data_IF_138786472633
#
_entry.id   IF_138786472633
#
_cell.length_a   1.000
_cell.length_b   1.000
_cell.length_c   1.000
_cell.angle_alpha   90.00
_cell.angle_beta   90.00
_cell.angle_gamma   90.00
#
_symmetry.space_group_name_H-M   'P 1'
#
loop_
_entity.id
_entity.type
_entity.pdbx_description
1 polymer ?
#
# COMPACT_ATOMS: atom_id res chain seq x y z
N UNK A 1 11.83 18.15 20.02
CA UNK A 1 11.22 16.47 20.39
C UNK A 1 11.72 16.17 19.58
N UNK A 2 12.27 14.78 19.16
CA UNK A 2 12.22 14.14 18.00
C UNK A 2 11.24 13.53 17.62
N UNK A 3 10.47 12.89 16.45
CA UNK A 3 9.46 12.20 16.28
C UNK A 3 9.72 10.52 16.14
N UNK A 4 9.60 9.58 16.79
CA UNK A 4 10.23 8.29 17.07
C UNK A 4 9.45 7.79 15.94
N UNK A 5 10.35 7.23 14.95
CA UNK A 5 10.19 6.28 13.71
C UNK A 5 10.50 4.72 14.19
N UNK A 6 9.43 3.97 13.88
CA UNK A 6 9.22 2.63 14.35
C UNK A 6 8.50 1.97 13.15
N UNK A 7 9.41 0.98 12.76
CA UNK A 7 8.81 -0.01 11.57
C UNK A 7 7.99 -1.46 12.64
N UNK A 8 7.06 -1.43 11.84
CA UNK A 8 6.58 -3.05 12.11
C UNK A 8 7.05 -4.05 11.19
N UNK A 9 7.84 -4.99 11.64
CA UNK A 9 8.76 -5.72 10.97
C UNK A 9 8.48 -7.04 10.78
N UNK A 10 8.23 -8.19 10.11
CA UNK A 10 8.09 -9.61 10.30
C UNK A 10 9.47 -10.49 10.30
N UNK A 11 9.37 -11.76 10.75
CA UNK A 11 10.18 -12.45 10.46
C UNK A 11 10.90 -12.92 9.54
N UNK A 12 10.69 -12.54 8.27
CA UNK A 12 11.11 -12.39 6.77
C UNK A 12 11.58 -10.93 6.66
N UNK A 13 11.48 -9.55 7.29
CA UNK A 13 12.19 -8.83 7.14
C UNK A 13 12.68 -7.55 7.75
N UNK A 14 12.67 -8.53 9.27
CA UNK A 14 13.56 -7.82 9.88
C UNK A 14 15.01 -7.34 10.41
N UNK A 15 15.45 -8.47 9.84
CA UNK A 15 16.81 -8.40 9.68
C UNK A 15 17.58 -7.63 8.36
N UNK A 16 16.87 -7.83 7.36
CA UNK A 16 17.44 -7.02 6.36
C UNK A 16 17.10 -5.16 6.36
N UNK A 17 15.99 -4.83 7.24
CA UNK A 17 15.73 -3.74 7.88
C UNK A 17 16.62 -3.34 8.90
N UNK A 18 17.04 -3.53 9.52
CA UNK A 18 17.96 -3.48 10.61
C UNK A 18 19.10 -3.31 10.27
N UNK A 19 19.89 -3.95 8.93
CA UNK A 19 21.50 -3.96 8.43
C UNK A 19 20.92 -2.82 7.68
N UNK A 20 19.81 -2.04 7.01
CA UNK A 20 19.86 -1.25 6.56
C UNK A 20 19.87 -0.07 7.63
N UNK A 21 19.29 0.24 8.25
CA UNK A 21 19.09 1.35 9.57
C UNK A 21 20.67 1.31 9.98
N UNK A 22 21.43 0.21 9.97
CA UNK A 22 22.69 0.14 10.94
C UNK A 22 23.44 0.96 9.70
N UNK A 23 23.54 0.20 8.70
CA UNK A 23 24.23 1.25 7.33
C UNK A 23 24.27 2.73 7.19
N UNK A 24 23.03 3.17 7.39
CA UNK A 24 22.65 4.77 7.34
C UNK A 24 23.36 5.24 8.23
N UNK A 25 23.59 4.67 10.10
CA UNK A 25 23.85 4.98 10.86
C UNK A 25 22.52 5.47 11.72
N UNK A 26 21.75 5.32 11.63
CA UNK A 26 20.22 5.70 12.20
C UNK A 26 20.18 5.27 13.67
N UNK A 27 19.34 5.97 14.40
CA UNK A 27 19.79 6.13 15.77
C UNK A 27 18.83 6.79 16.47
N UNK A 28 17.95 6.11 17.60
CA UNK A 28 16.70 6.88 18.51
C UNK A 28 16.63 6.53 19.78
N UNK A 29 15.89 6.75 20.42
CA UNK A 29 15.51 6.64 21.98
C UNK A 29 14.78 5.29 22.02
N UNK A 30 14.06 4.95 21.12
CA UNK A 30 13.04 4.16 21.45
C UNK A 30 13.81 3.19 20.34
N UNK A 31 13.05 1.44 20.52
CA UNK A 31 13.38 0.50 19.25
C UNK A 31 12.97 0.94 17.90
N UNK A 32 14.08 1.00 17.07
CA UNK A 32 13.38 1.10 15.66
C UNK A 32 12.53 0.40 15.14
N UNK A 33 12.40 -0.88 15.46
CA UNK A 33 10.76 -2.00 14.70
C UNK A 33 10.76 -3.02 16.22
N UNK A 34 9.71 -3.39 16.09
CA UNK A 34 9.33 -4.34 16.86
C UNK A 34 9.05 -5.61 15.83
N UNK A 35 8.55 -6.67 16.20
CA UNK A 35 7.62 -8.10 15.29
C UNK A 35 6.35 -7.76 15.80
N UNK A 36 5.89 -8.47 14.35
CA UNK A 36 4.77 -8.70 14.44
C UNK A 36 4.54 -10.47 14.51
N UNK A 37 3.27 -10.69 14.84
CA UNK A 37 3.55 -12.35 15.26
C UNK A 37 3.53 -13.09 13.98
N UNK A 38 3.62 -14.36 14.06
CA UNK A 38 3.63 -15.59 13.08
C UNK A 38 2.41 -16.27 13.02
N UNK A 39 1.33 -16.91 11.87
CA UNK A 39 0.69 -17.55 12.51
C UNK A 39 0.84 -18.70 11.38
N UNK A 40 0.10 -19.37 11.80
CA UNK A 40 0.47 -21.37 10.79
C UNK A 40 -0.48 -20.66 9.20
N UNK A 41 -0.18 -21.42 8.01
CA UNK A 41 -0.86 -21.68 7.09
C UNK A 41 -1.67 -22.44 7.42
N UNK A 42 -2.78 -22.45 7.24
CA UNK A 42 -3.90 -23.70 7.58
C UNK A 42 -4.35 -24.15 6.17
N UNK A 43 -4.50 -25.82 5.88
CA UNK A 43 -5.00 -26.58 4.91
C UNK A 43 -6.33 -26.20 4.75
N UNK A 44 -6.59 -25.95 3.27
CA UNK A 44 -7.98 -25.71 3.38
C UNK A 44 -9.30 -26.70 3.15
N UNK A 45 -8.91 -28.33 3.37
CA UNK A 45 -9.86 -29.15 3.55
C UNK A 45 -10.38 -29.36 5.02
N UNK A 46 -9.22 -29.01 6.07
CA UNK A 46 -9.86 -29.46 7.20
C UNK A 46 -9.11 -28.49 8.34
N UNK A 47 -8.38 -27.16 7.81
CA UNK A 47 -8.35 -26.02 8.33
C UNK A 47 -7.10 -26.82 9.82
N UNK A 48 -6.07 -27.84 9.50
CA UNK A 48 -5.18 -27.73 10.10
C UNK A 48 -3.98 -27.34 9.67
N UNK A 49 -2.67 -27.25 10.33
CA UNK A 49 -1.49 -26.34 9.98
C UNK A 49 -0.87 -27.24 9.06
N UNK A 50 -0.15 -26.18 8.30
CA UNK A 50 0.63 -27.77 6.94
C UNK A 50 1.67 -27.79 7.68
N UNK A 51 2.31 -28.85 6.37
CA UNK A 51 3.80 -29.09 6.68
C UNK A 51 4.09 -29.07 5.54
N UNK A 52 5.28 -28.78 5.29
CA UNK A 52 5.63 -28.30 3.82
C UNK A 52 7.56 -29.02 4.01
N UNK A 53 8.46 -28.70 3.33
CA UNK A 53 10.03 -28.95 2.70
C UNK A 53 10.59 -28.00 3.72
N UNK A 54 10.19 -26.75 3.38
CA UNK A 54 10.77 -25.63 3.78
C UNK A 54 9.88 -25.46 4.87
N UNK A 55 10.42 -25.33 6.32
CA UNK A 55 9.39 -25.04 7.48
C UNK A 55 8.97 -23.20 7.95
N UNK A 56 9.87 -22.35 7.00
CA UNK A 56 9.25 -21.17 6.91
C UNK A 56 8.16 -20.76 6.17
N UNK A 57 7.92 -21.89 4.91
CA UNK A 57 6.53 -21.89 4.40
C UNK A 57 5.14 -22.39 5.14
N UNK A 58 5.72 -23.03 6.10
CA UNK A 58 4.60 -23.00 7.07
C UNK A 58 3.74 -22.12 7.84
N UNK A 59 4.33 -20.84 7.78
CA UNK A 59 3.77 -19.96 8.41
C UNK A 59 4.02 -18.51 8.13
N UNK A 60 2.71 -17.48 7.66
CA UNK A 60 2.50 -16.27 7.74
C UNK A 60 2.78 -15.27 8.62
N UNK A 61 2.93 -13.60 8.25
CA UNK A 61 1.88 -12.76 8.92
C UNK A 61 0.80 -13.09 8.74
N UNK A 62 0.42 -12.53 10.08
CA UNK A 62 -1.25 -12.32 9.84
C UNK A 62 -1.92 -11.15 9.61
N UNK A 63 -1.34 -10.55 8.40
CA UNK A 63 -1.74 -9.19 7.97
C UNK A 63 -1.24 -8.11 8.79
N UNK A 64 -1.34 -6.80 8.35
CA UNK A 64 -1.18 -5.59 9.00
C UNK A 64 -1.55 -5.06 10.13
N UNK A 65 -3.15 -6.00 10.18
CA UNK A 65 -3.71 -5.39 11.80
C UNK A 65 -2.98 -6.15 12.91
N UNK A 66 -2.14 -6.54 13.14
CA UNK A 66 -1.36 -7.12 13.73
C UNK A 66 -1.15 -6.10 14.87
N UNK A 67 -0.78 -4.99 14.00
CA UNK A 67 0.04 -3.85 14.70
C UNK A 67 -0.46 -3.09 16.01
N UNK A 68 -1.48 -3.50 16.29
CA UNK A 68 -2.64 -3.02 17.39
C UNK A 68 -1.99 -3.91 18.75
N UNK A 69 -1.87 -5.06 18.52
CA UNK A 69 -1.95 -6.24 19.32
C UNK A 69 -0.25 -6.14 19.74
N UNK A 70 0.65 -6.37 18.14
CA UNK A 70 1.75 -6.57 19.02
C UNK A 70 2.24 -5.02 19.23
N UNK A 71 1.82 -3.88 18.93
CA UNK A 71 2.26 -2.68 19.82
C UNK A 71 1.74 -2.56 21.46
N UNK A 72 0.64 -3.41 21.92
CA UNK A 72 0.46 -3.50 23.24
C UNK A 72 1.75 -4.73 23.68
N UNK A 73 1.59 -6.36 23.34
CA UNK A 73 1.91 -6.91 23.61
C UNK A 73 3.76 -6.83 23.97
N UNK A 74 4.18 -6.46 22.93
CA UNK A 74 5.70 -5.80 23.47
C UNK A 74 6.34 -4.75 24.69
N UNK A 75 5.22 -4.03 25.05
CA UNK A 75 5.19 -3.26 25.57
C UNK A 75 5.46 -1.83 25.14
N UNK A 76 5.26 -1.92 24.32
CA UNK A 76 6.03 -0.50 23.15
C UNK A 76 4.90 0.78 23.24
N UNK A 77 3.81 0.34 23.40
CA UNK A 77 2.65 0.88 23.16
C UNK A 77 2.74 1.85 24.73
N UNK A 78 2.70 1.09 25.88
CA UNK A 78 2.73 1.79 27.23
C UNK A 78 4.40 2.22 27.28
N UNK A 79 5.37 1.56 26.79
CA UNK A 79 6.26 3.11 26.55
C UNK A 79 6.18 4.30 26.24
N UNK A 80 5.82 4.21 25.22
CA UNK A 80 5.54 5.28 24.11
C UNK A 80 4.08 6.53 25.08
N UNK A 81 3.27 5.99 25.97
CA UNK A 81 1.96 6.89 26.42
C UNK A 81 3.07 7.29 27.33
N UNK A 82 3.70 6.74 28.53
CA UNK A 82 4.57 6.99 29.45
C UNK A 82 5.42 7.61 29.22
N UNK A 83 6.35 8.00 28.08
CA UNK A 83 7.23 9.16 27.59
C UNK A 83 6.44 10.83 27.40
N UNK A 84 4.89 10.12 27.55
CA UNK A 84 4.33 11.64 26.69
C UNK A 84 3.54 11.63 25.17
N UNK A 85 3.77 10.34 24.52
CA UNK A 85 3.42 10.03 23.34
C UNK A 85 1.89 9.95 23.22
N UNK A 86 0.87 10.89 22.30
CA UNK A 86 -0.59 10.73 21.98
C UNK A 86 -0.88 10.66 21.22
N UNK A 87 -0.83 10.75 19.92
CA UNK A 87 -1.38 10.39 18.85
C UNK A 87 -0.03 9.50 17.71
N UNK A 88 -0.08 8.76 17.49
CA UNK A 88 0.87 7.78 16.32
C UNK A 88 0.05 8.31 14.69
N UNK A 89 0.96 8.24 14.16
CA UNK A 89 0.66 8.48 12.82
C UNK A 89 1.71 7.24 11.40
N UNK A 90 0.50 6.22 11.18
CA UNK A 90 0.93 4.92 10.69
C UNK A 90 0.35 4.55 8.86
N UNK A 91 1.32 4.29 8.45
CA UNK A 91 1.34 4.37 7.06
C UNK A 91 1.88 2.83 6.66
N UNK A 92 1.36 2.65 5.18
CA UNK A 92 2.48 1.76 4.63
C UNK A 92 3.94 1.77 3.97
N UNK A 93 4.65 1.35 4.25
CA UNK A 93 6.16 1.44 4.11
C UNK A 93 6.44 1.83 2.25
N UNK A 94 5.55 1.14 1.80
CA UNK A 94 5.81 1.43 0.11
C UNK A 94 4.96 2.58 -0.13
N UNK A 95 4.05 3.72 0.97
CA UNK A 95 3.54 4.55 0.28
C UNK A 95 4.40 5.81 0.55
N UNK A 96 5.73 6.52 -0.57
CA UNK A 96 6.16 7.26 -0.01
C UNK A 96 5.62 9.01 -0.05
N UNK A 97 4.66 9.06 -0.41
CA UNK A 97 3.74 10.55 0.02
C UNK A 97 3.43 10.36 1.68
N UNK A 98 3.29 9.05 2.11
CA UNK A 98 2.92 9.76 3.39
C UNK A 98 3.90 10.37 4.69
N UNK A 99 3.27 11.42 4.73
CA UNK A 99 4.07 12.32 5.79
C UNK A 99 3.20 12.67 7.37
N UNK A 100 3.77 12.72 8.31
CA UNK A 100 2.95 13.54 9.35
C UNK A 100 2.82 14.99 9.02
N UNK A 101 1.55 15.25 8.77
CA UNK A 101 0.93 16.53 8.42
C UNK A 101 0.82 17.37 9.84
N UNK A 102 1.28 18.48 10.20
CA UNK A 102 0.54 18.94 11.69
C UNK A 102 -0.24 19.52 11.37
N UNK A 103 -1.15 19.81 10.60
CA UNK A 103 -2.34 19.89 10.32
C UNK A 103 -3.69 19.29 10.67
N UNK A 104 -3.12 17.65 10.22
CA UNK A 104 -3.96 16.83 10.31
C UNK A 104 -4.02 16.30 11.79
N UNK A 105 -2.85 16.26 12.43
CA UNK A 105 -2.52 16.48 13.73
C UNK A 105 -3.14 17.55 14.79
N UNK A 106 -3.37 18.62 14.42
CA UNK A 106 -3.85 20.01 15.29
C UNK A 106 -5.63 19.69 15.14
N UNK A 107 -6.45 18.88 13.63
CA UNK A 107 -7.68 18.81 13.83
C UNK A 107 -7.80 17.56 14.54
N UNK A 108 -7.13 16.13 14.92
CA UNK A 108 -7.24 15.42 15.51
C UNK A 108 -7.28 16.06 16.87
N UNK A 109 -6.15 16.53 17.85
CA UNK A 109 -6.24 16.97 19.00
C UNK A 109 -7.41 18.58 19.49
N UNK A 110 -8.10 19.06 18.40
CA UNK A 110 -9.40 19.84 18.52
C UNK A 110 -10.26 19.32 18.67
N UNK A 111 -10.69 18.19 17.62
CA UNK A 111 -11.90 17.63 17.82
C UNK A 111 -11.95 16.42 18.72
N UNK A 112 -10.99 15.99 19.64
CA UNK A 112 -10.71 15.18 20.07
C UNK A 112 -10.64 13.73 19.16
N UNK A 113 -10.68 13.54 18.63
CA UNK A 113 -10.78 12.18 17.77
C UNK A 113 -9.72 11.12 18.13
N UNK A 114 -10.27 9.78 18.07
CA UNK A 114 -9.97 8.68 18.38
C UNK A 114 -8.98 7.77 17.41
N UNK A 115 -9.73 8.29 16.34
CA UNK A 115 -9.09 7.36 15.42
C UNK A 115 -9.58 8.30 13.86
N UNK A 116 -8.44 8.49 12.69
CA UNK A 116 -8.39 8.93 11.64
C UNK A 116 -8.28 8.13 10.46
N UNK A 117 -8.46 7.79 9.30
CA UNK A 117 -8.37 7.19 8.03
C UNK A 117 -8.21 8.58 6.90
N UNK A 118 -6.92 8.69 6.58
CA UNK A 118 -6.90 9.64 5.18
C UNK A 118 -7.49 9.16 4.20
N UNK A 119 -8.38 9.83 3.43
CA UNK A 119 -8.93 8.76 2.21
C UNK A 119 -8.56 9.67 0.87
N UNK A 120 -8.42 9.15 -0.13
CA UNK A 120 -8.21 9.85 -1.30
C UNK A 120 -9.22 10.14 -2.01
N UNK A 121 -10.05 10.71 -3.11
CA UNK A 121 -10.31 11.16 -4.49
C UNK A 121 -10.12 9.31 -4.80
N UNK A 122 -11.15 8.48 -5.10
CA UNK A 122 -11.10 7.32 -6.37
C UNK A 122 -10.93 7.95 -7.62
N UNK A 123 -9.57 7.05 -8.23
CA UNK A 123 -9.30 7.12 -9.48
C UNK A 123 -9.57 5.44 -10.27
N UNK A 124 -9.48 5.14 -10.90
CA UNK A 124 -9.78 4.13 -12.04
C UNK A 124 -8.10 3.08 -11.71
N UNK A 125 -7.40 3.46 -11.09
CA UNK A 125 -5.68 3.31 -10.87
C UNK A 125 -6.05 2.47 -9.58
N UNK A 126 -7.63 3.29 -8.72
CA UNK A 126 -7.59 2.38 -6.98
C UNK A 126 -8.35 1.20 -7.44
N UNK A 127 -8.18 -0.05 -7.62
CA UNK A 127 -8.64 -1.03 -7.65
C UNK A 127 -8.41 -2.25 -6.91
N UNK A 128 -7.17 -2.40 -5.93
CA UNK A 128 -7.55 -2.89 -5.13
C UNK A 128 -6.69 -2.22 -3.39
N UNK A 129 -7.44 -2.80 -2.29
CA UNK A 129 -7.87 -1.22 -1.44
C UNK A 129 -9.16 -1.69 -0.73
N UNK A 130 -9.17 -0.56 0.66
CA UNK A 130 -10.53 -0.52 1.04
C UNK A 130 -11.00 0.65 0.99
N UNK A 131 -12.60 1.13 1.06
CA UNK A 131 -13.47 1.98 1.36
C UNK A 131 -14.17 2.53 2.84
N UNK A 132 -14.57 3.50 3.23
CA UNK A 132 -15.01 3.34 4.71
C UNK A 132 -16.43 3.44 4.42
N UNK A 133 -17.34 2.69 5.22
CA UNK A 133 -18.80 2.70 5.14
C UNK A 133 -19.01 2.83 6.72
N UNK A 134 -20.54 3.15 6.80
CA UNK A 134 -21.33 3.24 8.23
C UNK A 134 -22.31 2.04 8.58
N UNK A 135 -22.19 1.25 8.95
CA UNK A 135 -22.76 0.63 9.45
C UNK A 135 -24.29 0.59 9.91
N UNK A 136 -25.33 -0.08 9.53
CA UNK A 136 -26.57 0.20 10.05
C UNK A 136 -27.52 -0.70 10.31
N UNK A 137 -27.82 -0.64 11.32
CA UNK A 137 -28.53 -1.51 12.13
C UNK A 137 -29.75 -1.14 12.78
N UNK A 138 -30.76 -1.87 12.17
CA UNK A 138 -32.26 -1.30 12.40
C UNK A 138 -32.54 0.00 11.83
N UNK A 139 -31.90 0.44 10.99
CA UNK A 139 -32.29 1.62 10.66
C UNK A 139 -30.98 2.66 10.93
N UNK A 140 -30.63 2.19 12.27
CA UNK A 140 -29.71 3.39 12.82
C UNK A 140 -28.44 3.03 12.48
N UNK A 141 -27.58 4.38 12.53
CA UNK A 141 -26.23 4.10 12.24
C UNK A 141 -25.15 3.83 13.68
N UNK A 142 -24.62 2.53 13.77
CA UNK A 142 -23.90 2.02 14.75
C UNK A 142 -22.41 2.52 15.14
N UNK A 143 -21.90 2.19 13.81
CA UNK A 143 -20.42 2.27 13.80
C UNK A 143 -20.02 2.51 12.15
N UNK A 144 -18.63 3.24 12.10
CA UNK A 144 -17.61 3.17 10.70
C UNK A 144 -17.25 1.97 10.43
N UNK A 145 -16.64 1.31 9.45
CA UNK A 145 -15.48 0.46 9.07
C UNK A 145 -15.27 0.34 7.89
N UNK A 146 -14.73 -0.55 7.86
CA UNK A 146 -13.19 -0.48 6.33
C UNK A 146 -14.01 -1.91 5.70
N UNK A 147 -14.46 -1.43 4.23
CA UNK A 147 -14.75 -2.97 3.39
C UNK A 147 -13.07 -2.54 2.34
N UNK A 148 -12.93 -3.96 2.76
CA UNK A 148 -11.71 -4.31 1.86
C UNK A 148 -12.09 -5.12 0.55
N UNK A 149 -11.52 -4.90 -0.40
CA UNK A 149 -11.41 -5.01 -2.15
C UNK A 149 -11.79 -6.88 -1.70
N UNK A 150 -11.58 -7.35 -1.08
CA UNK A 150 -11.49 -9.10 -0.67
C UNK A 150 -12.83 -9.76 0.07
N UNK A 151 -13.42 -8.27 0.52
CA UNK A 151 -14.69 -8.27 1.23
C UNK A 151 -15.87 -8.86 0.31
N UNK A 152 -15.52 -7.89 -0.85
CA UNK A 152 -16.88 -7.37 -1.79
C UNK A 152 -16.93 -8.49 -2.75
N UNK A 153 -18.54 -9.04 -2.30
CA UNK A 153 -18.81 -10.19 -3.12
C UNK A 153 -18.67 -10.09 -4.71
N UNK A 154 -18.14 -11.25 -5.41
CA UNK A 154 -18.06 -11.37 -7.10
C UNK A 154 -19.11 -10.14 -7.81
N UNK A 155 -20.42 -10.12 -7.40
CA UNK A 155 -21.67 -9.68 -7.72
C UNK A 155 -21.64 -8.23 -7.66
N UNK A 156 -20.84 -7.56 -6.79
CA UNK A 156 -20.51 -6.14 -6.71
C UNK A 156 -19.82 -5.75 -6.41
N UNK A 157 -18.81 -6.60 -7.05
CA UNK A 157 -17.35 -5.77 -7.61
C UNK A 157 -17.02 -4.42 -8.63
N UNK A 158 -18.42 -4.81 -9.22
CA UNK A 158 -18.33 -3.35 -10.34
C UNK A 158 -18.37 -2.07 -9.85
N UNK A 159 -19.39 -2.22 -8.50
CA UNK A 159 -19.99 -0.74 -7.68
C UNK A 159 -18.56 -0.48 -7.06
N UNK A 160 -17.71 -1.67 -5.99
CA UNK A 160 -16.70 -1.19 -5.83
C UNK A 160 -15.61 -0.65 -6.50
N UNK A 161 -15.19 -0.97 -7.94
CA UNK A 161 -14.44 -0.68 -8.22
C UNK A 161 -14.47 0.73 -9.03
N UNK A 162 -15.80 0.63 -9.48
CA UNK A 162 -16.70 2.12 -10.25
C UNK A 162 -16.50 3.43 -9.25
N UNK A 163 -16.84 4.29 -9.99
CA UNK A 163 -16.36 5.94 -9.35
C UNK A 163 -18.23 6.11 -8.42
N UNK A 164 -18.64 5.61 -8.88
CA UNK A 164 -20.83 5.99 -8.51
C UNK A 164 -20.65 6.01 -7.19
N UNK A 165 -20.72 4.62 -6.64
CA UNK A 165 -20.61 4.74 -4.86
C UNK A 165 -19.71 4.56 -4.23
N UNK A 166 -18.71 4.01 -4.45
CA UNK A 166 -17.30 4.48 -3.34
C UNK A 166 -16.47 5.13 -4.02
N UNK A 167 -16.98 6.60 -3.78
CA UNK A 167 -16.31 7.57 -4.58
C UNK A 167 -14.42 8.42 -3.93
N UNK A 168 -14.30 7.20 -2.51
CA UNK A 168 -13.34 7.76 -1.68
C UNK A 168 -12.57 6.49 -1.57
N UNK A 169 -11.09 6.03 -1.53
CA UNK A 169 -10.77 5.01 -0.92
C UNK A 169 -9.56 5.39 0.11
N UNK A 170 -9.04 4.38 0.51
CA UNK A 170 -8.40 4.59 1.30
C UNK A 170 -7.28 4.63 1.42
N UNK A 171 -5.99 5.47 2.11
CA UNK A 171 -4.78 5.19 1.48
C UNK A 171 -3.88 4.36 2.80
N UNK A 172 -4.30 3.69 3.64
CA UNK A 172 -3.97 3.24 4.92
C UNK A 172 -3.11 4.08 5.62
N UNK A 173 -3.08 5.32 5.96
CA UNK A 173 -2.64 6.76 6.35
C UNK A 173 -3.45 7.04 7.51
N UNK A 174 -3.21 6.20 8.72
CA UNK A 174 -3.96 6.38 9.97
C UNK A 174 -3.65 7.56 10.84
N UNK A 175 -4.33 7.68 11.96
CA UNK A 175 -3.78 8.20 13.19
C UNK A 175 -4.86 8.51 13.99
N UNK A 176 -3.65 7.22 15.73
CA UNK A 176 -4.90 6.99 16.54
C UNK A 176 -3.90 7.59 17.96
N UNK A 177 -5.07 7.44 18.49
CA UNK A 177 -4.72 8.15 19.88
C UNK A 177 -4.36 6.82 20.41
N UNK A 178 -2.92 6.75 20.88
CA UNK A 178 -2.44 5.64 21.51
C UNK A 178 -3.24 5.17 23.19
N UNK A 179 -3.98 6.15 23.83
CA UNK A 179 -4.29 5.69 25.45
C UNK A 179 -5.90 5.21 24.74
N UNK A 180 -6.22 5.81 23.54
CA UNK A 180 -8.07 5.17 23.64
C UNK A 180 -7.35 3.86 22.68
N UNK A 181 -6.44 3.67 22.05
CA UNK A 181 -6.09 2.31 21.81
C UNK A 181 -5.80 1.60 22.60
N UNK A 182 -5.16 1.82 23.43
CA UNK A 182 -5.11 0.92 24.92
C UNK A 182 -5.99 0.65 25.78
N UNK A 183 -7.07 1.40 26.09
CA UNK A 183 -8.53 1.07 26.99
C UNK A 183 -9.11 0.42 25.62
N UNK A 184 -9.24 0.41 24.60
CA UNK A 184 -9.76 -0.28 23.50
C UNK A 184 -9.43 -1.47 23.87
N UNK A 185 -8.30 -2.13 23.25
CA UNK A 185 -7.42 -3.29 23.06
C UNK A 185 -7.98 -4.05 24.61
N UNK A 186 -7.81 -3.72 25.88
CA UNK A 186 -7.74 -3.80 27.35
C UNK A 186 -9.40 -3.98 27.69
N UNK A 187 -10.36 -3.58 26.80
CA UNK A 187 -11.49 -3.98 27.12
C UNK A 187 -12.04 -5.08 26.66
N UNK A 188 -11.31 -5.62 26.15
CA UNK A 188 -11.55 -7.70 25.59
C UNK A 188 -12.41 -7.33 24.35
N UNK A 189 -13.05 -6.47 23.64
CA UNK A 189 -13.71 -6.37 22.76
C UNK A 189 -13.22 -5.54 21.45
N UNK A 190 -12.07 -5.87 21.12
CA UNK A 190 -11.35 -5.09 20.63
C UNK A 190 -11.01 -6.07 19.04
N UNK A 191 -12.13 -5.77 18.18
CA UNK A 191 -12.20 -6.63 16.47
C UNK A 191 -11.70 -6.13 15.68
N UNK A 192 -10.95 -7.05 15.04
CA UNK A 192 -10.94 -7.02 13.23
C UNK A 192 -11.46 -7.68 12.33
N UNK A 193 -11.71 -7.07 11.49
CA UNK A 193 -12.12 -8.03 10.56
C UNK A 193 -10.88 -9.02 9.79
N UNK A 194 -11.73 -10.09 9.74
CA UNK A 194 -10.98 -11.38 9.23
C UNK A 194 -10.80 -11.08 7.68
N UNK A 195 -9.76 -11.45 7.22
CA UNK A 195 -9.36 -11.35 5.81
C UNK A 195 -8.97 -13.42 5.69
N UNK A 196 -9.82 -13.76 4.39
CA UNK A 196 -9.60 -15.38 3.88
C UNK A 196 -8.67 -15.18 3.04
N UNK A 197 -7.37 -15.59 2.50
CA UNK A 197 -6.27 -15.61 1.58
C UNK A 197 -6.07 -16.94 1.13
N UNK A 198 -6.83 -17.21 -0.08
CA UNK A 198 -6.25 -18.70 -0.48
C UNK A 198 -4.98 -18.56 -1.02
N UNK A 199 -4.25 -19.12 -0.85
CA UNK A 199 -2.85 -19.88 -1.64
C UNK A 199 -2.74 -21.13 -2.21
N UNK A 200 -1.35 -21.04 -2.90
CA UNK A 200 -1.11 -22.43 -2.75
C UNK A 200 0.61 -22.60 -2.60
N UNK A 201 0.93 -23.33 -1.87
CA UNK A 201 2.34 -23.80 -0.71
C UNK A 201 2.43 -25.53 -1.46
N UNK A 202 3.60 -25.65 -2.10
CA UNK A 202 3.94 -26.94 -2.72
C UNK A 202 3.38 -27.66 -3.24
N UNK A 203 1.96 -26.83 -3.73
CA UNK A 203 0.68 -27.79 -4.41
C UNK A 203 -0.09 -28.01 -4.02
N UNK A 204 -0.47 -27.92 -2.38
CA UNK A 204 -1.17 -27.42 -1.47
C UNK A 204 -1.84 -26.37 -1.36
N UNK A 205 -3.27 -26.23 -1.18
CA UNK A 205 -4.78 -25.48 -0.93
C UNK A 205 -4.56 -25.24 0.53
N UNK A 206 -4.20 -23.71 0.55
CA UNK A 206 -3.91 -23.70 1.70
C UNK A 206 -4.56 -22.20 2.22
N UNK A 207 -5.24 -21.76 3.04
CA UNK A 207 -5.70 -20.38 4.07
C UNK A 207 -4.28 -19.75 4.73
N UNK A 208 -4.21 -18.20 4.58
CA UNK A 208 -3.91 -17.33 5.53
C UNK A 208 -4.98 -16.21 5.45
N UNK A 209 -4.49 -16.39 7.40
CA UNK A 209 -5.71 -16.02 7.78
C UNK A 209 -5.50 -14.09 8.22
N UNK A 210 -5.79 -13.21 7.92
CA UNK A 210 -5.31 -11.93 7.71
C UNK A 210 -5.73 -11.14 8.32
N UNK A 211 -5.52 -9.62 9.30
CA UNK A 211 -6.20 -8.65 9.26
C UNK A 211 -5.59 -7.25 8.81
N UNK A 212 -7.06 -6.57 8.62
CA UNK A 212 -6.30 -5.18 8.06
C UNK A 212 -6.31 -4.10 9.22
N UNK A 213 -4.99 -3.14 9.41
CA UNK A 213 -5.29 -2.50 10.21
C UNK A 213 -6.13 -1.33 10.38
N UNK A 214 -6.67 -0.80 9.24
CA UNK A 214 -8.02 0.18 8.85
C UNK A 214 -9.17 -0.49 9.61
N UNK A 215 -9.21 -1.54 9.49
CA UNK A 215 -10.51 -2.40 10.58
C UNK A 215 -10.76 -1.87 11.55
N UNK A 216 -9.63 -1.26 12.45
CA UNK A 216 -9.60 -1.03 13.87
C UNK A 216 -10.43 0.18 13.75
N UNK A 217 -10.87 0.80 12.88
CA UNK A 217 -12.12 2.46 12.64
C UNK A 217 -12.74 1.74 13.94
N UNK A 218 -13.54 0.20 13.72
CA UNK A 218 -15.20 0.10 14.25
C UNK A 218 -14.72 -0.01 15.72
N UNK A 219 -13.65 -0.06 16.33
CA UNK A 219 -13.41 -0.17 17.73
C UNK A 219 -13.66 1.56 18.38
N UNK A 220 -13.54 2.21 17.68
CA UNK A 220 -13.66 3.37 18.21
C UNK A 220 -14.74 4.17 17.87
N UNK A 221 -14.99 5.68 19.02
CA UNK A 221 -16.38 5.93 18.72
C UNK A 221 -16.11 7.53 17.87
N UNK A 222 -15.07 8.47 17.79
CA UNK A 222 -14.49 9.25 17.78
C UNK A 222 -13.93 9.30 15.95
N UNK A 223 -14.35 8.95 15.57
CA UNK A 223 -13.78 8.60 13.91
C UNK A 223 -13.91 9.87 12.81
N UNK A 224 -13.40 9.48 12.42
CA UNK A 224 -13.15 10.23 10.75
C UNK A 224 -12.73 10.02 9.99
N UNK A 225 -13.12 10.06 8.87
CA UNK A 225 -12.14 9.83 7.34
C UNK A 225 -12.02 11.23 6.81
N UNK A 226 -10.59 11.54 6.31
CA UNK A 226 -10.15 13.11 5.90
C UNK A 226 -9.70 12.69 4.49
N UNK A 227 -10.86 13.41 3.92
CA UNK A 227 -10.05 13.86 2.64
C UNK A 227 -9.00 14.39 2.08
N UNK A 228 -7.80 13.93 1.66
CA UNK A 228 -6.56 14.68 1.23
C UNK A 228 -5.86 14.57 -0.25
N UNK A 229 -5.31 15.59 -0.54
CA UNK A 229 -4.58 15.50 -1.55
C UNK A 229 -4.36 14.39 -1.95
N UNK A 230 -3.94 13.89 -3.23
CA UNK A 230 -3.33 12.30 -4.08
C UNK A 230 -2.44 12.15 -3.45
N UNK A 231 -1.24 13.56 -3.50
CA UNK A 231 0.50 13.66 -3.31
C UNK A 231 0.44 12.88 -2.37
N UNK A 232 -0.32 12.63 -0.77
CA UNK A 232 -0.13 11.87 0.33
C UNK A 232 -0.44 10.22 -0.14
N UNK A 233 -0.66 9.74 -1.48
CA UNK A 233 -0.41 8.42 -1.26
C UNK A 233 -0.06 8.10 -2.78
N UNK A 234 1.19 7.91 -2.75
CA UNK A 234 1.98 6.78 -3.49
C UNK A 234 2.49 5.28 -3.48
N UNK A 235 1.56 4.90 -3.78
CA UNK A 235 1.84 3.33 -3.00
C UNK A 235 2.77 2.82 -4.13
N UNK A 236 3.54 1.44 -4.00
CA UNK A 236 4.08 1.18 -4.79
C UNK A 236 4.10 -0.58 -4.48
N UNK A 237 2.82 -1.00 -5.44
CA UNK A 237 2.57 -2.72 -5.46
C UNK A 237 2.52 -3.34 -6.26
N UNK A 238 3.24 -2.82 -7.27
CA UNK A 238 3.46 -3.54 -8.24
C UNK A 238 4.49 -2.91 -9.67
N UNK A 239 5.54 -3.49 -10.31
CA UNK A 239 6.29 -2.75 -11.12
C UNK A 239 5.79 -2.01 -11.82
N UNK A 240 4.45 -1.98 -12.65
CA UNK A 240 3.91 -0.72 -12.85
C UNK A 240 3.80 0.46 -11.99
N UNK A 241 3.62 0.52 -11.02
CA UNK A 241 4.10 1.74 -9.70
C UNK A 241 5.20 1.76 -10.01
N UNK A 242 6.06 1.03 -9.19
CA UNK A 242 7.49 1.38 -9.53
C UNK A 242 8.23 2.31 -10.86
N UNK A 243 7.62 1.64 -12.04
CA UNK A 243 8.23 2.61 -13.24
C UNK A 243 7.43 4.18 -12.74
N UNK A 244 6.06 4.16 -12.52
CA UNK A 244 5.86 5.04 -12.46
C UNK A 244 6.89 6.00 -11.58
N UNK A 245 7.04 5.71 -10.49
CA UNK A 245 7.50 6.90 -9.33
C UNK A 245 8.92 6.63 -9.51
N UNK A 246 9.77 5.99 -10.27
CA UNK A 246 10.65 6.10 -10.73
C UNK A 246 11.15 6.97 -12.22
N UNK A 247 10.13 6.93 -13.10
CA UNK A 247 9.91 8.06 -14.22
C UNK A 247 9.68 9.63 -13.01
N UNK A 248 9.96 10.65 -14.73
CA UNK A 248 10.14 11.93 -14.06
C UNK A 248 8.23 12.54 -13.82
N UNK A 249 7.79 11.77 -13.78
CA UNK A 249 6.31 12.29 -13.71
C UNK A 249 6.40 12.13 -11.83
N UNK A 250 7.00 11.71 -11.09
CA UNK A 250 7.22 11.85 -9.63
C UNK A 250 8.45 12.37 -9.30
N UNK A 251 8.71 13.32 -8.70
CA UNK A 251 10.01 13.90 -8.12
C UNK A 251 9.85 14.10 -6.62
N UNK A 252 11.33 14.21 -5.50
CA UNK A 252 11.54 13.60 -4.65
C UNK A 252 11.43 15.26 -4.14
N UNK A 253 10.66 15.93 -3.07
CA UNK A 253 10.69 16.69 -2.05
C UNK A 253 11.42 16.81 -1.12
N UNK A 254 12.10 18.38 -0.87
CA UNK A 254 12.52 18.59 0.30
C UNK A 254 12.81 17.90 1.41
N UNK A 255 11.62 17.35 1.94
CA UNK A 255 11.34 16.68 2.76
C UNK A 255 10.81 15.36 2.28
N UNK A 256 11.78 14.77 1.54
CA UNK A 256 11.97 13.59 0.94
C UNK A 256 10.97 12.55 1.16
N UNK A 257 9.79 13.44 1.01
CA UNK A 257 8.58 12.44 0.15
C UNK A 257 8.15 12.80 -1.12
N UNK A 258 7.57 11.58 -1.92
CA UNK A 258 7.45 11.67 -3.56
C UNK A 258 6.12 12.64 -3.54
N UNK A 259 5.85 13.28 -4.78
CA UNK A 259 4.69 13.71 -5.26
C UNK A 259 4.73 13.81 -6.70
N UNK A 260 3.62 13.53 -7.29
CA UNK A 260 3.11 13.80 -8.68
C UNK A 260 4.14 14.95 -8.91
N UNK A 261 5.17 15.14 -10.41
CA UNK A 261 5.72 16.55 -10.88
C UNK A 261 4.58 17.97 -11.49
N UNK A 262 5.20 19.06 -10.66
CA UNK A 262 3.76 20.12 -11.13
C UNK A 262 3.61 20.11 -12.24
N UNK A 263 4.76 20.18 -13.39
CA UNK A 263 4.50 19.76 -14.85
C UNK A 263 3.17 19.15 -15.53
N UNK A 264 3.02 17.85 -14.72
CA UNK A 264 1.78 16.74 -14.97
C UNK A 264 0.67 17.28 -14.54
N UNK A 265 0.38 18.20 -13.35
CA UNK A 265 -0.62 18.38 -12.64
C UNK A 265 -0.97 19.51 -13.60
N UNK A 266 -0.08 20.72 -14.17
CA UNK A 266 -0.44 21.68 -14.66
C UNK A 266 -0.87 21.03 -16.49
N UNK A 267 -0.60 20.23 -16.57
CA UNK A 267 -1.23 19.26 -17.83
C UNK A 267 -2.69 18.92 -17.74
N UNK A 268 -3.00 18.85 -16.56
CA UNK A 268 -4.57 18.52 -15.97
C UNK A 268 -4.26 16.82 -16.19
N UNK A 269 -3.09 16.47 -15.97
CA UNK A 269 -2.93 14.79 -15.63
C UNK A 269 -3.22 14.11 -14.40
N UNK A 270 -3.94 13.36 -14.28
CA UNK A 270 -3.60 12.27 -12.78
C UNK A 270 -2.49 11.10 -12.92
N UNK A 271 -3.01 10.00 -12.38
CA UNK A 271 -2.22 9.05 -11.63
C UNK A 271 -2.07 8.21 -13.35
N UNK A 272 -0.88 7.70 -13.50
CA UNK A 272 -0.29 7.22 -15.21
C UNK A 272 -0.96 5.94 -14.92
N UNK A 273 -1.67 5.15 -15.91
CA UNK A 273 -2.19 4.27 -16.25
C UNK A 273 -1.23 3.26 -17.16
N UNK A 274 -0.77 2.23 -15.86
CA UNK A 274 0.16 1.51 -16.78
C UNK A 274 -0.31 -0.09 -16.41
N UNK A 275 -0.22 -0.50 -18.04
CA UNK A 275 0.02 -2.16 -17.92
C UNK A 275 1.05 -2.72 -18.32
N UNK A 276 1.83 -3.00 -17.83
CA UNK A 276 2.75 -4.11 -18.24
C UNK A 276 2.47 -5.85 -18.41
N UNK A 277 3.25 -6.20 -19.31
CA UNK A 277 2.41 -8.10 -19.62
C UNK A 277 3.51 -8.81 -18.21
N UNK A 278 2.56 -9.49 -17.49
CA UNK A 278 3.06 -9.80 -16.30
C UNK A 278 3.92 -10.98 -16.61
N UNK A 279 3.83 -11.77 -17.77
CA UNK A 279 4.80 -12.57 -18.04
C UNK A 279 5.92 -12.47 -18.09
N UNK A 280 6.11 -11.11 -18.33
CA UNK A 280 7.61 -10.03 -18.74
C UNK A 280 8.26 -9.52 -17.67
N UNK A 281 6.92 -8.48 -16.84
CA UNK A 281 7.20 -7.46 -16.27
C UNK A 281 7.14 -7.82 -14.61
N UNK A 282 6.32 -8.90 -14.52
CA UNK A 282 5.80 -8.83 -12.63
C UNK A 282 7.02 -9.22 -12.02
N UNK A 283 7.99 -9.52 -12.23
CA UNK A 283 9.08 -10.06 -11.10
C UNK A 283 10.09 -8.57 -10.98
N UNK A 284 10.57 -8.52 -9.76
CA UNK A 284 11.20 -7.02 -10.21
C UNK A 284 12.70 -7.36 -10.59
N UNK A 285 13.28 -8.46 -10.88
CA UNK A 285 14.45 -8.91 -11.51
C UNK A 285 14.15 -8.57 -13.14
N UNK A 286 13.31 -9.00 -13.34
CA UNK A 286 12.98 -9.05 -14.91
C UNK A 286 12.38 -7.71 -15.66
N UNK A 287 11.73 -7.05 -14.90
CA UNK A 287 11.44 -5.69 -14.60
C UNK A 287 13.27 -4.67 -14.94
N UNK A 288 13.57 -4.76 -13.79
CA UNK A 288 15.30 -4.34 -13.89
C UNK A 288 15.75 -4.68 -15.08
N UNK A 289 16.21 -6.11 -15.60
CA UNK A 289 16.63 -6.48 -16.65
C UNK A 289 15.95 -5.65 -18.29
N UNK A 290 14.76 -5.54 -18.11
CA UNK A 290 14.23 -5.17 -19.52
C UNK A 290 13.86 -3.24 -19.41
N UNK A 291 13.69 -2.68 -18.26
CA UNK A 291 13.74 -1.52 -18.03
C UNK A 291 15.23 -0.95 -17.43
N UNK A 292 16.75 -1.11 -18.29
CA UNK A 292 18.09 -0.43 -17.44
C UNK A 292 18.00 1.13 -17.94
N UNK A 293 17.18 1.69 -18.47
CA UNK A 293 16.34 3.15 -19.08
C UNK A 293 15.22 3.15 -18.84
N UNK A 294 15.33 4.05 -17.75
CA UNK A 294 13.35 4.38 -17.51
C UNK A 294 13.01 5.70 -18.43
N UNK A 295 11.59 5.26 -19.06
CA UNK A 295 11.58 6.29 -20.30
C UNK A 295 10.69 7.38 -19.09
N UNK A 296 10.66 9.06 -20.02
CA UNK A 296 9.84 9.98 -19.65
C UNK A 296 8.36 9.54 -19.89
N UNK A 297 7.81 9.90 -18.21
CA UNK A 297 6.04 9.62 -18.25
C UNK A 297 5.54 10.71 -17.99
N UNK A 298 6.52 11.98 -17.67
CA UNK A 298 5.95 12.76 -17.26
C UNK A 298 4.43 13.22 -17.82
N UNK A 299 4.31 13.31 -19.62
CA UNK A 299 3.12 13.75 -20.25
C UNK A 299 2.75 12.43 -21.07
N UNK A 300 2.95 11.19 -20.22
CA UNK A 300 1.89 9.85 -20.63
C UNK A 300 0.68 9.76 -20.08
N UNK A 301 -0.40 9.70 -20.70
CA UNK A 301 -1.81 9.43 -20.36
C UNK A 301 -1.69 8.09 -19.28
N UNK A 302 -1.17 6.98 -20.66
CA UNK A 302 -1.51 5.59 -20.26
C UNK A 302 -0.15 4.96 -21.50
N UNK A 303 0.35 3.50 -20.57
CA UNK A 303 1.01 3.11 -21.53
C UNK A 303 1.07 1.46 -20.99
N UNK A 304 0.70 1.26 -22.54
CA UNK A 304 0.50 -0.26 -22.53
C UNK A 304 1.36 -1.26 -23.28
N UNK A 305 2.37 -2.12 -22.25
CA UNK A 305 3.51 -3.05 -23.13
C UNK A 305 2.91 -4.00 -22.88
N UNK A 306 3.12 -4.86 -23.94
CA UNK A 306 2.59 -6.28 -24.42
C UNK A 306 4.03 -7.17 -25.03
N UNK A 307 4.24 -7.89 -24.43
CA UNK A 307 5.54 -9.14 -24.93
C UNK A 307 6.76 -8.47 -24.53
N UNK A 308 7.85 -9.47 -24.95
CA UNK A 308 9.14 -8.89 -24.45
C UNK A 308 9.35 -7.83 -24.99
N UNK A 309 10.20 -6.66 -24.33
CA UNK A 309 10.32 -5.05 -24.63
C UNK A 309 11.51 -4.90 -23.74
N UNK A 310 12.55 -4.53 -24.35
CA UNK A 310 13.71 -3.68 -23.65
C UNK A 310 13.47 -2.58 -24.30
N UNK A 311 13.79 -1.63 -23.29
CA UNK A 311 13.65 0.15 -22.92
C UNK A 311 15.52 -0.11 -23.03
N UNK A 312 16.12 0.20 -24.11
CA UNK A 312 17.46 0.58 -23.71
C UNK A 312 18.20 1.80 -24.21
N UNK A 313 17.37 2.52 -24.62
CA UNK A 313 17.40 3.66 -24.29
C UNK A 313 16.26 4.75 -23.51
N UNK A 314 16.87 5.70 -23.55
CA UNK A 314 15.65 6.92 -22.84
C UNK A 314 15.24 7.64 -24.29
N UNK A 315 13.99 7.63 -23.57
CA UNK A 315 12.41 7.98 -25.10
C UNK A 315 11.50 9.03 -24.08
N UNK A 316 10.82 9.69 -24.37
CA UNK A 316 9.65 10.19 -23.77
C UNK A 316 8.61 9.59 -24.24
N UNK A 317 7.52 9.33 -23.37
CA UNK A 317 6.02 8.51 -24.07
C UNK A 317 5.17 9.71 -23.35
N UNK A 318 4.28 10.46 -24.94
CA UNK A 318 3.66 11.32 -24.10
C UNK A 318 2.17 10.70 -24.94
N UNK A 319 1.13 11.04 -24.13
CA UNK A 319 -0.39 10.74 -24.29
C UNK A 319 -0.27 8.70 -24.03
N UNK A 320 -1.45 8.71 -25.15
CA UNK A 320 -1.66 6.99 -24.72
C UNK A 320 -0.82 6.21 -25.87
N UNK A 321 0.25 5.31 -25.06
CA UNK A 321 0.89 4.39 -26.17
C UNK A 321 0.78 2.94 -25.77
N UNK A 322 0.83 2.23 -26.82
CA UNK A 322 0.68 1.07 -26.57
C UNK A 322 1.66 0.51 -27.35
N UNK A 323 2.35 -0.31 -26.43
CA UNK A 323 3.77 -1.04 -27.40
C UNK A 323 3.70 -2.50 -27.05
N UNK A 324 3.42 -3.21 -28.59
CA UNK A 324 3.64 -4.61 -28.71
C UNK A 324 4.41 -5.38 -29.85
N UNK A 325 4.90 -6.43 -28.96
CA UNK A 325 5.86 -6.83 -29.49
C UNK A 325 5.16 -8.72 -29.44
N UNK A 326 5.02 -8.94 -30.81
CA UNK A 326 4.60 -9.85 -31.41
C UNK A 326 5.41 -11.17 -32.01
N UNK A 327 6.70 -10.75 -31.67
CA UNK A 327 7.53 -11.48 -31.87
C UNK A 327 7.90 -12.58 -31.09
N UNK A 328 8.27 -13.47 -31.30
CA UNK A 328 9.02 -14.77 -30.37
C UNK A 328 10.53 -14.08 -29.44
N UNK A 329 11.35 -13.37 -29.97
CA UNK A 329 12.65 -13.00 -29.76
C UNK A 329 11.96 -11.59 -28.86
N UNK A 330 12.94 -11.01 -28.30
CA UNK A 330 12.64 -9.92 -27.17
C UNK A 330 13.32 -8.98 -28.40
N UNK A 331 12.24 -7.61 -27.94
CA UNK A 331 12.93 -6.38 -28.97
C UNK A 331 13.18 -5.43 -28.34
N UNK A 332 13.68 -4.56 -28.88
CA UNK A 332 14.37 -3.28 -28.73
C UNK A 332 13.91 -1.59 -28.57
N UNK A 333 13.56 -1.07 -27.71
CA UNK A 333 12.80 0.53 -28.11
C UNK A 333 13.75 1.06 -28.80
N UNK A 334 14.94 0.73 -29.03
CA UNK A 334 15.88 1.42 -30.14
C UNK A 334 16.04 1.00 -31.67
N UNK A 335 15.00 -0.35 -32.11
CA UNK A 335 14.26 -0.97 -33.49
C UNK A 335 13.74 0.43 -33.66
N UNK A 336 12.73 0.79 -32.88
CA UNK A 336 11.63 1.68 -33.33
C UNK A 336 12.44 3.35 -34.08
N UNK A 337 13.62 3.57 -34.29
CA UNK A 337 14.47 4.86 -34.48
C UNK A 337 14.30 6.14 -34.36
N UNK A 338 13.01 6.06 -33.01
CA UNK A 338 12.24 7.27 -32.45
C UNK A 338 12.94 7.37 -30.82
N UNK A 339 12.96 8.85 -30.59
CA UNK A 339 12.98 9.13 -29.22
C UNK A 339 11.71 9.67 -28.31
N UNK A 340 10.76 9.65 -29.43
CA UNK A 340 10.05 10.17 -29.03
C UNK A 340 8.54 9.39 -29.17
N UNK A 341 7.62 8.78 -28.50
CA UNK A 341 6.37 7.71 -28.92
C UNK A 341 5.63 9.22 -28.36
N UNK A 342 4.76 9.06 -28.95
CA UNK A 342 3.76 10.16 -29.05
C UNK A 342 1.92 9.01 -29.08
N UNK A 343 0.81 9.61 -28.67
CA UNK A 343 -0.46 8.88 -28.80
C UNK A 343 -0.90 7.54 -29.95
N UNK A 344 -0.40 6.18 -29.73
CA UNK A 344 -0.58 5.50 -30.69
C UNK A 344 -0.25 3.87 -30.67
N UNK A 345 -0.15 3.32 -31.12
CA UNK A 345 0.18 1.72 -31.64
C UNK A 345 1.76 1.61 -32.01
N UNK A 346 2.51 1.25 -31.35
CA UNK A 346 3.74 0.73 -32.01
C UNK A 346 4.09 -0.86 -32.06
N UNK A 347 4.11 -1.86 -32.73
CA UNK A 347 4.20 -2.87 -33.49
C UNK A 347 5.46 -3.43 -33.53
N UNK A 348 5.94 -4.23 -32.89
CA UNK A 348 7.73 -4.82 -33.34
C UNK A 348 7.43 -5.79 -34.31
#
# INVERSE_FOLDING_TARGET
>A
MSVPLILMDSFNTQKESQEELNRIGFRQKFPTSFLQHKVPRLLKRDLTPISCKNPDEEWCPPGHGDIWISLLETGLLDTLIQNGYKIAFVSNGDNLGATVHPGILSYMLKERLEFCMEMTPKTLADKKGGAIYKRMVAGRAENYQLLETAQVPPEHMHEFEGLGKFRTFSTNNLWIDLVALRQRILLGSFELSLIVNPKTIEGQEVLQLETAMGSAIRNFEKVKGIIIPRDRFAPVKKCEDYLARRSDAYHLLENYSITMSDKRKESGLGEILIYLDERYYKKIGDFNRLFPEIPSLELCSSLTVQGEVLFDQKISIVGEVVIQNNETLPRRISDLKTRILESGKYSF
#
